data_IF_227391534617
#
_entry.id   IF_227391534617
#
_cell.length_a   1.000
_cell.length_b   1.000
_cell.length_c   1.000
_cell.angle_alpha   90.00
_cell.angle_beta   90.00
_cell.angle_gamma   90.00
#
_symmetry.space_group_name_H-M   'P 1'
#
loop_
_entity.id
_entity.type
_entity.pdbx_description
1 polymer ?
#
# COMPACT_ATOMS: atom_id res chain seq x y z
N UNK A 1 17.35 32.21 -23.79
CA UNK A 1 16.44 31.94 -22.49
C UNK A 1 15.19 32.13 -22.61
N UNK A 2 14.74 30.60 -22.99
CA UNK A 2 13.03 30.66 -23.35
C UNK A 2 12.40 30.58 -21.91
N UNK A 3 11.65 31.37 -21.57
CA UNK A 3 10.99 31.02 -20.31
C UNK A 3 9.23 30.18 -20.30
N UNK A 4 9.28 28.72 -19.77
CA UNK A 4 8.65 27.97 -19.32
C UNK A 4 7.30 28.71 -19.48
N UNK A 5 6.52 28.93 -20.73
CA UNK A 5 5.28 29.53 -20.43
C UNK A 5 3.99 28.21 -20.07
N UNK A 6 4.34 27.87 -19.36
CA UNK A 6 3.92 26.11 -18.53
C UNK A 6 2.46 26.57 -17.54
N UNK A 7 2.19 26.96 -16.87
CA UNK A 7 1.62 27.15 -15.30
C UNK A 7 0.39 27.97 -15.20
N UNK A 8 -0.65 28.37 -16.80
CA UNK A 8 -1.64 28.98 -17.09
C UNK A 8 -2.82 28.07 -17.11
N UNK A 9 -3.02 26.85 -16.43
CA UNK A 9 -4.19 25.55 -16.74
C UNK A 9 -4.79 25.22 -16.01
N UNK A 10 -4.26 24.77 -14.79
CA UNK A 10 -4.68 23.98 -13.89
C UNK A 10 -5.52 24.77 -13.13
N UNK A 11 -5.53 26.22 -12.31
CA UNK A 11 -6.30 26.54 -11.29
C UNK A 11 -7.33 27.04 -12.58
N UNK A 12 -7.67 27.10 -13.79
CA UNK A 12 -8.80 27.85 -14.32
C UNK A 12 -9.43 26.37 -14.61
N UNK A 13 -8.76 25.39 -14.85
CA UNK A 13 -9.19 24.06 -15.17
C UNK A 13 -9.90 23.39 -13.51
N UNK A 14 -9.12 23.58 -12.78
CA UNK A 14 -9.65 23.32 -11.11
C UNK A 14 -10.96 24.02 -10.94
N UNK A 15 -11.07 25.29 -11.10
CA UNK A 15 -12.55 26.20 -11.09
C UNK A 15 -14.20 25.48 -12.05
N UNK A 16 -13.36 25.23 -12.94
CA UNK A 16 -14.14 24.26 -13.92
C UNK A 16 -15.04 22.95 -13.93
N UNK A 17 -13.77 22.54 -13.09
CA UNK A 17 -14.33 20.70 -12.16
C UNK A 17 -15.01 21.02 -10.71
N UNK A 18 -15.34 22.15 -10.20
CA UNK A 18 -15.87 22.68 -9.52
C UNK A 18 -14.96 22.14 -7.93
N UNK A 19 -13.70 22.30 -8.19
CA UNK A 19 -12.46 22.38 -6.92
C UNK A 19 -12.44 20.87 -6.45
N UNK A 20 -11.84 20.51 -5.90
CA UNK A 20 -11.88 19.12 -5.11
C UNK A 20 -11.46 19.50 -3.84
N UNK A 21 -13.00 19.66 -2.94
CA UNK A 21 -12.50 19.92 -1.51
C UNK A 21 -12.50 19.28 -0.85
N UNK A 22 -12.17 19.17 0.81
CA UNK A 22 -12.26 18.05 1.51
C UNK A 22 -13.83 17.85 2.10
N UNK A 23 -13.71 17.20 2.14
CA UNK A 23 -15.29 16.55 2.57
C UNK A 23 -16.63 16.53 1.50
N UNK A 24 -15.70 16.76 0.05
CA UNK A 24 -16.95 16.86 -0.65
C UNK A 24 -16.98 15.57 -1.77
N UNK A 25 -17.89 14.96 -2.08
CA UNK A 25 -18.92 14.04 -2.72
C UNK A 25 -19.04 14.31 -3.49
N UNK A 26 -18.29 13.46 -4.98
CA UNK A 26 -18.76 13.91 -6.61
C UNK A 26 -19.16 12.50 -6.98
N UNK A 27 -20.72 12.60 -7.80
CA UNK A 27 -20.92 11.67 -8.34
C UNK A 27 -20.61 12.08 -10.11
N UNK A 28 -19.70 10.32 -10.61
CA UNK A 28 -19.19 10.51 -12.10
C UNK A 28 -20.45 9.56 -12.81
N UNK A 29 -20.83 9.81 -13.66
CA UNK A 29 -21.81 9.08 -14.68
C UNK A 29 -20.37 8.10 -15.79
N UNK A 30 -20.31 6.93 -15.70
CA UNK A 30 -19.44 6.26 -16.68
C UNK A 30 -20.36 6.03 -17.53
N UNK A 31 -21.22 4.63 -17.43
CA UNK A 31 -21.85 4.05 -18.64
C UNK A 31 -23.56 3.77 -17.79
N UNK A 32 -24.42 3.13 -18.76
CA UNK A 32 -25.62 2.52 -18.56
C UNK A 32 -25.83 2.10 -17.41
N UNK A 33 -26.00 3.53 -16.13
CA UNK A 33 -26.33 2.90 -14.57
C UNK A 33 -25.20 2.72 -13.95
N UNK A 34 -23.82 2.87 -14.00
CA UNK A 34 -22.76 2.95 -13.34
C UNK A 34 -22.01 4.52 -13.06
N UNK A 35 -22.32 3.93 -11.77
CA UNK A 35 -21.28 5.57 -11.30
C UNK A 35 -20.18 5.31 -10.50
N UNK A 36 -19.19 6.54 -10.36
CA UNK A 36 -18.14 6.48 -9.56
C UNK A 36 -18.15 7.60 -8.46
N UNK A 37 -18.19 7.46 -7.13
CA UNK A 37 -18.48 8.16 -6.37
C UNK A 37 -16.89 8.88 -5.98
N UNK A 38 -16.29 9.73 -6.56
CA UNK A 38 -15.26 10.29 -5.30
C UNK A 38 -15.27 10.64 -4.75
N UNK A 39 -14.85 10.72 -3.54
CA UNK A 39 -14.75 10.74 -1.84
C UNK A 39 -13.35 11.75 -1.50
N UNK A 40 -13.00 12.90 -1.22
CA UNK A 40 -12.23 13.38 -0.77
C UNK A 40 -12.10 13.54 0.18
N UNK A 41 -11.43 12.93 1.20
CA UNK A 41 -11.26 12.38 2.55
C UNK A 41 -9.94 12.40 3.46
N UNK A 42 -9.35 12.29 2.47
CA UNK A 42 -7.58 12.51 2.91
C UNK A 42 -6.92 13.51 3.18
N UNK A 43 -6.37 14.33 4.26
CA UNK A 43 -5.53 15.19 4.56
C UNK A 43 -4.36 14.72 4.55
N UNK A 44 -3.39 15.36 3.49
CA UNK A 44 -2.06 15.46 3.92
C UNK A 44 -1.29 15.91 4.83
N UNK A 45 -0.37 15.36 5.73
CA UNK A 45 -0.21 15.55 7.16
C UNK A 45 1.60 15.41 6.92
N UNK A 46 1.71 16.25 7.98
CA UNK A 46 3.47 15.96 8.35
C UNK A 46 3.43 15.56 9.74
N UNK A 47 4.29 14.13 9.71
CA UNK A 47 4.82 13.49 11.21
C UNK A 47 6.00 13.30 11.28
N UNK A 48 6.57 14.28 12.09
CA UNK A 48 8.75 13.96 12.40
C UNK A 48 9.35 13.95 10.64
N UNK A 49 8.89 14.96 9.92
CA UNK A 49 9.52 15.16 8.71
C UNK A 49 9.02 14.12 7.58
N UNK A 50 8.12 13.27 7.95
CA UNK A 50 7.51 11.93 6.80
C UNK A 50 6.19 12.48 6.36
N UNK A 51 5.83 12.42 5.58
CA UNK A 51 4.34 12.46 4.34
C UNK A 51 3.98 11.07 4.86
N UNK A 52 2.35 11.60 5.69
CA UNK A 52 1.41 10.49 6.08
C UNK A 52 0.16 11.55 4.94
N UNK A 53 -0.88 10.42 4.99
CA UNK A 53 -2.23 10.83 4.87
C UNK A 53 -3.14 10.33 6.08
N UNK A 54 -4.18 11.84 6.57
CA UNK A 54 -5.36 11.24 7.63
C UNK A 54 -6.17 11.12 7.21
N UNK A 55 -6.90 9.98 7.53
CA UNK A 55 -8.64 10.14 7.06
C UNK A 55 -9.03 10.85 8.31
N UNK A 56 -10.57 11.64 7.62
CA UNK A 56 -10.71 13.15 8.27
C UNK A 56 -12.35 12.43 8.16
N UNK A 57 -12.83 11.52 9.66
CA UNK A 57 -13.42 10.91 10.02
C UNK A 57 -15.19 11.81 9.81
N UNK A 58 -15.14 13.34 10.59
CA UNK A 58 -16.44 14.50 9.78
C UNK A 58 -16.26 14.58 8.12
N UNK A 59 -15.60 14.34 7.77
CA UNK A 59 -15.48 14.50 5.88
C UNK A 59 -15.83 13.39 5.10
N UNK A 60 -15.59 11.88 6.30
CA UNK A 60 -16.16 10.84 5.62
C UNK A 60 -17.46 10.50 5.91
N UNK A 61 -17.58 11.02 6.91
CA UNK A 61 -19.19 11.61 7.39
C UNK A 61 -20.42 11.99 6.38
N UNK A 62 -19.64 13.23 5.89
CA UNK A 62 -20.64 14.49 5.14
C UNK A 62 -20.40 13.74 3.88
N UNK A 63 -19.64 13.35 3.40
CA UNK A 63 -19.09 12.48 2.29
C UNK A 63 -20.73 11.72 2.53
N UNK A 64 -20.53 10.53 2.98
CA UNK A 64 -21.60 9.61 2.77
C UNK A 64 -22.81 9.71 3.25
N UNK A 65 -23.27 11.00 4.18
CA UNK A 65 -24.51 11.56 3.66
C UNK A 65 -24.86 11.87 2.51
N UNK A 66 -24.36 12.37 1.73
CA UNK A 66 -24.32 13.14 0.26
C UNK A 66 -24.85 11.95 -0.41
N UNK A 67 -23.64 10.95 -0.76
CA UNK A 67 -23.57 9.72 -1.33
C UNK A 67 -25.16 8.96 -1.05
N UNK A 68 -25.67 8.72 0.42
CA UNK A 68 -26.58 8.64 0.75
C UNK A 68 -27.92 9.03 0.34
N UNK A 69 -28.07 10.06 0.03
CA UNK A 69 -29.35 11.13 -0.91
C UNK A 69 -29.11 10.67 -2.16
N UNK A 70 -28.31 10.49 -2.67
CA UNK A 70 -27.84 10.22 -4.17
C UNK A 70 -28.13 8.96 -4.26
N UNK A 71 -27.45 7.83 -4.00
CA UNK A 71 -27.79 6.75 -3.76
C UNK A 71 -29.58 5.78 -4.21
N UNK A 72 -29.91 7.06 -2.94
CA UNK A 72 -31.85 6.75 -2.67
C UNK A 72 -32.55 7.28 -4.14
N UNK A 73 -32.21 8.70 -4.05
CA UNK A 73 -32.62 9.78 -5.25
C UNK A 73 -32.73 8.32 -6.72
N UNK A 74 -31.07 7.86 -6.79
CA UNK A 74 -30.92 7.13 -8.07
C UNK A 74 -31.56 5.34 -7.92
N UNK A 75 -32.44 4.87 -6.69
CA UNK A 75 -32.41 3.66 -6.47
C UNK A 75 -31.04 2.91 -6.56
N UNK A 76 -29.89 3.13 -6.30
CA UNK A 76 -28.55 2.70 -6.61
C UNK A 76 -28.15 1.63 -5.66
N UNK A 77 -27.43 0.63 -5.32
CA UNK A 77 -26.82 -0.30 -4.67
C UNK A 77 -25.07 0.72 -4.55
N UNK A 78 -24.58 0.38 -3.70
CA UNK A 78 -23.38 0.93 -3.33
C UNK A 78 -22.22 -0.40 -3.65
N UNK A 79 -21.07 -0.35 -4.16
CA UNK A 79 -19.98 -1.19 -4.55
C UNK A 79 -18.64 -0.46 -4.18
N UNK A 80 -18.05 -1.32 -3.40
CA UNK A 80 -16.60 -0.77 -2.81
C UNK A 80 -15.48 -1.68 -2.66
N UNK A 81 -14.73 -1.47 -3.03
CA UNK A 81 -13.32 -2.34 -2.68
C UNK A 81 -13.45 -2.11 -1.00
N UNK A 82 -12.57 -3.31 -0.36
CA UNK A 82 -12.02 -3.33 0.86
C UNK A 82 -11.13 -1.99 1.05
N UNK A 83 -10.98 -0.77 1.18
CA UNK A 83 -10.45 0.22 1.83
C UNK A 83 -9.10 -0.52 2.45
N UNK A 84 -7.81 -0.62 1.98
CA UNK A 84 -7.01 -1.61 3.08
C UNK A 84 -5.86 -0.28 2.82
N UNK A 85 -5.39 0.66 3.81
CA UNK A 85 -4.73 1.86 3.65
C UNK A 85 -3.71 1.86 5.29
N UNK A 86 -2.35 2.56 4.54
CA UNK A 86 -2.12 3.14 6.53
C UNK A 86 -2.10 4.69 6.48
N UNK A 87 -3.49 4.55 6.03
CA UNK A 87 -3.28 6.22 7.05
C UNK A 87 -3.53 5.96 8.26
N UNK A 88 -3.18 7.44 8.86
CA UNK A 88 -3.36 7.48 10.30
C UNK A 88 -4.86 7.89 11.21
N UNK A 89 -5.09 7.21 11.84
CA UNK A 89 -6.49 7.53 12.10
C UNK A 89 -7.36 6.40 11.59
N UNK A 90 -7.30 5.59 10.33
CA UNK A 90 -7.79 4.56 9.42
C UNK A 90 -7.60 3.32 10.27
N UNK A 91 -9.02 2.99 10.77
CA UNK A 91 -9.17 1.51 10.92
C UNK A 91 -10.34 0.67 10.27
N UNK A 92 -10.50 -0.21 9.61
CA UNK A 92 -11.23 -0.74 8.90
C UNK A 92 -12.69 -1.47 10.10
N UNK A 93 -12.86 -1.66 11.28
CA UNK A 93 -13.34 -1.84 12.07
C UNK A 93 -14.77 -0.14 12.34
N UNK A 94 -13.74 0.98 12.21
CA UNK A 94 -14.11 2.30 12.03
C UNK A 94 -15.16 2.43 10.54
N UNK A 95 -14.13 2.05 9.62
CA UNK A 95 -15.25 2.05 8.49
C UNK A 95 -16.51 1.36 8.67
N UNK A 96 -16.13 0.38 8.94
CA UNK A 96 -17.33 -0.85 8.48
C UNK A 96 -18.31 -0.22 9.47
N UNK A 97 -18.24 0.57 10.28
CA UNK A 97 -19.69 1.23 11.69
C UNK A 97 -19.93 2.09 10.99
N UNK A 98 -18.82 3.17 9.57
CA UNK A 98 -19.52 4.59 9.59
C UNK A 98 -20.46 3.83 8.41
N UNK A 99 -19.92 2.71 7.70
CA UNK A 99 -20.16 2.35 6.08
C UNK A 99 -22.48 1.78 7.18
N UNK A 100 -22.35 1.26 7.85
CA UNK A 100 -23.54 0.28 8.26
C UNK A 100 -24.44 1.15 9.06
N UNK A 101 -23.83 2.42 9.68
CA UNK A 101 -24.77 3.56 10.38
C UNK A 101 -24.96 4.58 9.34
N UNK A 102 -24.42 4.84 8.51
CA UNK A 102 -24.39 5.62 7.58
C UNK A 102 -25.40 5.12 6.17
N UNK A 103 -25.23 4.29 5.55
CA UNK A 103 -25.39 3.44 4.41
C UNK A 103 -26.69 2.43 4.47
N UNK A 104 -26.27 1.45 5.37
CA UNK A 104 -26.82 0.15 5.54
C UNK A 104 -28.59 0.05 5.76
N UNK A 105 -28.03 1.06 7.37
CA UNK A 105 -29.04 1.48 8.23
C UNK A 105 -30.58 2.49 7.57
N UNK A 106 -30.04 2.87 6.54
CA UNK A 106 -30.99 3.58 5.70
C UNK A 106 -31.50 2.96 4.71
N UNK A 107 -31.63 1.51 3.96
CA UNK A 107 -32.20 1.04 3.20
C UNK A 107 -30.99 0.56 2.10
N UNK A 108 -29.78 1.21 1.75
CA UNK A 108 -28.63 0.83 0.62
C UNK A 108 -27.95 -0.12 0.67
N UNK A 109 -28.16 -0.91 -0.09
CA UNK A 109 -27.31 -2.01 -0.37
C UNK A 109 -25.79 -1.86 -0.58
N UNK A 110 -24.96 -2.49 0.50
CA UNK A 110 -23.56 -1.89 0.50
C UNK A 110 -22.64 -3.65 0.18
N UNK A 111 -22.18 -3.25 -0.86
CA UNK A 111 -21.23 -4.71 -1.26
C UNK A 111 -19.32 -4.22 -0.81
N UNK A 112 -18.90 -4.55 0.27
CA UNK A 112 -17.51 -4.84 0.32
C UNK A 112 -16.72 -5.85 -1.08
N UNK A 113 -15.83 -5.40 -1.69
CA UNK A 113 -15.26 -6.34 -1.92
C UNK A 113 -13.83 -7.10 -1.30
N UNK A 114 -13.29 -7.67 -1.54
CA UNK A 114 -12.03 -8.36 -0.64
C UNK A 114 -10.85 -8.84 -1.58
N UNK A 115 -10.43 -8.11 -1.81
CA UNK A 115 -9.31 -8.31 -3.60
C UNK A 115 -7.66 -8.76 -2.40
N UNK A 116 -7.72 -9.71 -3.04
CA UNK A 116 -5.57 -9.76 -2.52
C UNK A 116 -4.97 -9.11 -3.63
N UNK A 117 -4.17 -8.07 -2.53
CA UNK A 117 -3.30 -7.01 -3.16
C UNK A 117 -1.60 -8.56 -3.73
N UNK A 118 -1.86 -7.91 -4.87
CA UNK A 118 -0.26 -8.45 -5.97
C UNK A 118 1.17 -8.41 -4.90
N UNK A 119 0.69 -6.78 -4.81
CA UNK A 119 2.34 -6.56 -4.04
C UNK A 119 2.79 -7.28 -2.37
N UNK A 120 1.37 -7.60 -2.27
CA UNK A 120 2.23 -8.56 -0.60
C UNK A 120 2.50 -10.12 -1.40
N UNK A 121 1.73 -10.73 -1.64
CA UNK A 121 2.22 -11.71 -2.81
C UNK A 121 3.80 -11.77 -2.91
N UNK A 122 3.95 -10.79 -3.80
CA UNK A 122 5.61 -10.08 -4.17
C UNK A 122 6.24 -9.81 -3.34
N UNK A 123 6.01 -9.36 -2.06
CA UNK A 123 6.65 -9.01 -1.02
C UNK A 123 6.86 -10.42 0.21
N UNK A 124 6.27 -11.41 0.37
CA UNK A 124 6.28 -12.27 0.42
C UNK A 124 7.26 -13.29 -0.27
N UNK A 125 7.20 -13.72 -1.79
CA UNK A 125 8.07 -14.26 -2.51
C UNK A 125 9.31 -13.60 -2.48
N UNK A 126 9.60 -12.12 -2.02
CA UNK A 126 10.91 -11.33 -1.93
C UNK A 126 11.56 -12.15 -0.95
N UNK A 127 10.87 -11.90 0.46
CA UNK A 127 11.26 -12.14 1.75
C UNK A 127 11.57 -13.72 1.82
N UNK A 128 10.88 -14.50 1.34
CA UNK A 128 11.29 -16.33 1.09
C UNK A 128 12.29 -16.04 0.04
N UNK A 129 12.80 -15.51 -0.50
CA UNK A 129 13.79 -15.22 -1.84
C UNK A 129 15.13 -15.01 -0.77
N UNK A 130 15.08 -13.94 -0.24
CA UNK A 130 15.71 -13.40 1.20
C UNK A 130 15.97 -14.08 2.43
N UNK A 131 15.21 -14.65 2.57
CA UNK A 131 15.84 -16.04 3.79
C UNK A 131 15.96 -17.37 2.91
N UNK A 132 16.00 -17.66 1.91
CA UNK A 132 16.82 -18.88 1.13
C UNK A 132 18.35 -18.30 0.80
N UNK A 133 18.58 -17.36 0.46
CA UNK A 133 20.07 -16.86 0.11
C UNK A 133 20.67 -16.30 1.34
N UNK A 134 20.26 -16.34 2.86
CA UNK A 134 20.66 -15.76 3.48
C UNK A 134 21.02 -17.27 4.02
N UNK A 135 20.13 -18.44 3.87
CA UNK A 135 20.50 -19.97 4.35
C UNK A 135 21.35 -20.60 3.68
N UNK A 136 21.82 -20.15 2.21
CA UNK A 136 22.59 -20.43 1.26
C UNK A 136 24.10 -20.18 1.57
N UNK A 137 24.05 -19.00 1.88
CA UNK A 137 25.40 -17.79 2.34
C UNK A 137 25.75 -18.68 3.55
N UNK A 138 24.70 -18.97 4.77
CA UNK A 138 25.59 -19.51 5.83
C UNK A 138 26.64 -20.91 5.34
N UNK A 139 25.02 -21.95 4.81
CA UNK A 139 26.10 -22.75 4.54
C UNK A 139 27.67 -22.98 3.58
N UNK A 140 27.47 -21.71 2.97
CA UNK A 140 29.06 -21.99 2.03
C UNK A 140 30.23 -21.35 3.28
N UNK A 141 29.88 -20.12 3.71
CA UNK A 141 30.75 -20.00 4.76
C UNK A 141 30.95 -21.53 5.85
N UNK A 142 30.35 -22.05 5.87
CA UNK A 142 30.54 -23.18 6.52
C UNK A 142 31.53 -24.46 5.70
N UNK A 143 31.25 -24.50 4.79
CA UNK A 143 31.80 -25.17 3.73
C UNK A 143 33.63 -24.49 3.32
N UNK A 144 33.54 -23.24 3.05
CA UNK A 144 34.79 -22.51 2.60
C UNK A 144 35.61 -22.80 4.05
N UNK A 145 35.23 -22.70 5.92
CA UNK A 145 35.54 -23.27 6.85
C UNK A 145 36.20 -24.58 7.11
N UNK A 146 35.36 -25.09 6.55
CA UNK A 146 35.81 -26.67 6.77
C UNK A 146 36.84 -27.28 6.17
N UNK A 147 36.65 -26.75 4.30
CA UNK A 147 38.00 -26.69 3.38
C UNK A 147 39.69 -26.19 4.01
N UNK A 148 39.37 -24.46 4.85
CA UNK A 148 40.42 -24.11 5.30
C UNK A 148 41.13 -24.70 6.24
N UNK A 149 40.24 -26.04 7.30
CA UNK A 149 40.57 -26.31 8.16
C UNK A 149 41.35 -27.69 7.64
N UNK A 150 40.71 -28.40 6.58
CA UNK A 150 41.38 -29.87 5.75
C UNK A 150 42.84 -29.19 5.35
N UNK A 151 42.82 -28.22 4.81
CA UNK A 151 44.17 -27.81 4.05
C UNK A 151 45.18 -27.04 5.28
N UNK A 152 45.07 -26.68 6.44
CA UNK A 152 46.29 -26.82 7.70
C UNK A 152 46.67 -27.70 7.89
N UNK A 153 45.86 -28.61 7.83
CA UNK A 153 46.07 -30.30 8.43
C UNK A 153 46.77 -31.32 7.48
N UNK A 154 46.91 -30.43 6.08
CA UNK A 154 47.86 -31.21 5.01
C UNK A 154 49.23 -30.36 5.19
N UNK A 155 49.70 -29.42 5.89
CA UNK A 155 50.72 -29.19 5.87
C UNK A 155 51.56 -29.05 6.71
N UNK A 156 51.07 -30.33 7.59
CA UNK A 156 52.03 -30.32 9.23
C UNK A 156 52.52 -31.72 9.17
N UNK A 157 52.14 -32.55 7.64
CA UNK A 157 52.82 -34.37 7.66
C UNK A 157 54.29 -34.11 6.74
N UNK A 158 54.45 -33.19 6.04
CA UNK A 158 55.74 -32.92 5.11
C UNK A 158 57.02 -32.81 5.75
N UNK A 159 57.75 -32.50 6.89
CA UNK A 159 58.84 -32.23 7.80
C UNK A 159 59.37 -34.04 8.47
N UNK A 160 59.08 -35.16 7.62
CA UNK A 160 60.39 -36.03 8.14
C UNK A 160 60.81 -36.62 6.77
N UNK A 161 61.78 -36.59 6.71
CA UNK A 161 63.15 -37.32 6.11
C UNK A 161 64.39 -36.09 5.69
N UNK A 162 65.74 -35.67 6.43
CA UNK A 162 66.83 -35.90 6.16
C UNK A 162 67.55 -36.88 7.32
N UNK A 163 67.71 -37.76 7.70
CA UNK A 163 68.97 -38.59 8.22
C UNK A 163 69.39 -39.54 7.53
N UNK A 164 70.37 -39.79 5.92
CA UNK A 164 71.22 -40.70 6.44
C UNK A 164 72.68 -39.90 5.92
N UNK A 165 73.58 -40.52 6.56
CA UNK A 165 75.31 -40.44 6.24
C UNK A 165 75.69 -41.29 5.25
N UNK A 166 77.21 -40.50 5.18
CA UNK A 166 77.90 -40.35 4.65
C UNK A 166 78.62 -39.91 3.60
#
# INVERSE_FOLDING_TARGET
>A
MEKDSSIPNYYQESKTNLNLKLGSCHLIKSSNNIYFCLLVVLKKIYVNNFVCFNLMETELNNCLNTLLLEALDINASIHSPRIQSNFVGFSWYMMERILRNRLVNFGVDVTVYYFKRKVELERKQKLKRFSHIKELEVENEHLINKKKKKIINISDEDDELTDIDE
#
